data_IF_787770182297
#
_entry.id   IF_787770182297
#
_cell.length_a   1.000
_cell.length_b   1.000
_cell.length_c   1.000
_cell.angle_alpha   90.00
_cell.angle_beta   90.00
_cell.angle_gamma   90.00
#
_symmetry.space_group_name_H-M   'P 1'
#
loop_
_entity.id
_entity.type
_entity.pdbx_description
1 polymer ?
#
# COMPACT_ATOMS: atom_id res chain seq x y z
N UNK A 1 3.03 -11.42 2.44
CA UNK A 1 3.50 -11.29 3.76
C UNK A 1 4.76 -10.08 3.14
N UNK A 2 4.41 -9.17 1.89
CA UNK A 2 5.37 -8.00 1.40
C UNK A 2 4.66 -6.34 2.14
N UNK A 3 3.28 -6.54 1.87
CA UNK A 3 2.78 -5.28 2.19
C UNK A 3 2.79 -4.54 3.04
N UNK A 4 2.86 -5.08 4.43
CA UNK A 4 2.87 -4.61 5.50
C UNK A 4 4.14 -4.32 6.20
N UNK A 5 5.73 -4.99 5.37
CA UNK A 5 6.68 -4.11 5.83
C UNK A 5 6.76 -2.60 4.85
N UNK A 6 6.24 -2.96 3.50
CA UNK A 6 6.47 -1.97 2.94
C UNK A 6 5.76 -0.44 3.29
N UNK A 7 4.49 -0.62 3.92
CA UNK A 7 3.64 -0.01 4.40
C UNK A 7 3.87 0.57 5.51
N UNK A 8 4.51 -0.44 6.17
CA UNK A 8 5.77 0.13 7.43
C UNK A 8 6.76 0.99 7.41
N UNK A 9 7.44 0.68 6.27
CA UNK A 9 8.83 1.36 5.72
C UNK A 9 8.33 2.79 5.06
N UNK A 10 7.02 3.05 4.48
CA UNK A 10 6.88 3.64 3.64
C UNK A 10 6.74 4.67 4.78
N UNK A 11 5.71 4.38 5.86
CA UNK A 11 5.04 4.87 6.46
C UNK A 11 6.55 5.98 8.02
N UNK A 12 7.60 4.86 8.08
CA UNK A 12 8.37 5.48 9.08
C UNK A 12 9.21 6.55 8.25
N UNK A 13 9.42 6.15 6.75
CA UNK A 13 10.27 7.27 6.08
C UNK A 13 9.52 8.40 6.04
N UNK A 14 8.27 8.55 5.91
CA UNK A 14 7.64 9.72 5.57
C UNK A 14 7.43 10.76 7.14
N UNK A 15 7.61 9.79 8.01
CA UNK A 15 7.40 10.14 9.21
C UNK A 15 9.12 10.94 9.49
N UNK A 16 9.45 10.36 9.40
CA UNK A 16 11.03 11.28 9.29
C UNK A 16 11.06 12.41 8.28
N UNK A 17 10.06 12.83 7.49
CA UNK A 17 10.17 14.18 6.64
C UNK A 17 9.69 15.03 7.31
N UNK A 18 8.11 14.51 8.00
CA UNK A 18 7.14 15.05 8.92
C UNK A 18 8.09 15.35 10.42
N UNK A 19 8.86 14.67 10.56
CA UNK A 19 9.71 15.09 12.19
C UNK A 19 11.49 15.78 11.54
N UNK A 20 11.13 16.38 10.48
CA UNK A 20 12.41 16.90 10.20
C UNK A 20 12.30 18.36 10.22
N UNK A 21 10.94 18.97 10.34
CA UNK A 21 10.25 20.17 10.54
C UNK A 21 10.26 20.09 12.22
N UNK A 22 11.02 19.12 13.06
CA UNK A 22 10.43 18.95 14.67
C UNK A 22 11.39 18.60 15.29
N UNK A 23 12.64 18.34 15.14
CA UNK A 23 13.79 17.49 15.47
C UNK A 23 15.38 18.20 15.33
N UNK A 24 15.20 19.31 15.88
CA UNK A 24 16.57 19.83 17.04
C UNK A 24 16.14 19.22 18.09
N UNK A 25 17.09 18.28 18.68
CA UNK A 25 16.95 17.85 19.75
C UNK A 25 16.18 16.11 20.06
N UNK A 26 17.15 15.04 19.70
CA UNK A 26 17.09 14.11 20.70
C UNK A 26 18.06 13.00 19.95
N UNK A 27 18.27 12.01 20.44
CA UNK A 27 19.57 11.22 19.92
C UNK A 27 18.77 9.42 19.70
N UNK A 28 19.48 8.60 19.15
CA UNK A 28 18.80 7.57 18.56
C UNK A 28 18.63 6.45 19.67
N UNK A 29 17.44 6.11 19.70
CA UNK A 29 16.97 4.88 21.12
C UNK A 29 17.38 3.50 20.54
N UNK A 30 18.07 2.96 21.38
CA UNK A 30 18.81 1.04 21.31
C UNK A 30 17.25 0.23 22.27
N UNK A 31 16.85 -0.84 21.23
CA UNK A 31 16.29 -1.84 21.11
C UNK A 31 16.20 -2.60 22.44
N UNK A 32 15.34 -2.37 23.61
CA UNK A 32 14.85 -3.18 24.94
C UNK A 32 13.56 -3.39 25.71
N UNK A 33 13.44 -4.81 26.09
CA UNK A 33 12.22 -5.16 26.55
C UNK A 33 11.02 -4.32 26.99
N UNK A 34 9.74 -4.78 26.61
CA UNK A 34 8.28 -4.45 26.60
C UNK A 34 8.15 -4.40 28.20
N UNK A 35 8.11 -3.22 28.67
CA UNK A 35 7.29 -3.47 30.31
C UNK A 35 6.02 -2.05 29.93
N UNK A 36 5.20 -1.83 30.03
CA UNK A 36 4.11 -1.27 29.69
C UNK A 36 3.82 -0.19 31.24
N UNK A 37 4.25 1.15 31.10
CA UNK A 37 3.55 2.17 32.08
C UNK A 37 2.73 3.07 31.40
N UNK A 38 1.37 3.17 31.50
CA UNK A 38 0.75 4.57 31.32
C UNK A 38 1.43 5.68 30.75
N UNK A 39 2.07 6.72 30.08
CA UNK A 39 2.15 8.35 30.08
C UNK A 39 1.02 8.66 28.89
N UNK A 40 0.69 9.61 29.65
CA UNK A 40 -0.43 10.29 29.08
C UNK A 40 0.52 12.23 28.70
N UNK A 41 0.55 11.89 27.47
CA UNK A 41 0.97 13.64 27.41
C UNK A 41 0.65 13.93 26.00
N UNK A 42 0.47 14.87 25.50
CA UNK A 42 0.10 15.20 23.85
C UNK A 42 0.47 15.07 22.59
N UNK A 43 -0.11 14.46 21.80
CA UNK A 43 0.32 14.58 20.48
C UNK A 43 1.65 14.02 19.82
N UNK A 44 1.33 12.93 19.91
CA UNK A 44 1.66 11.57 18.71
C UNK A 44 0.94 10.59 19.13
N UNK A 45 -0.37 10.14 18.33
CA UNK A 45 -1.05 8.95 18.37
C UNK A 45 -0.51 7.91 17.50
N UNK A 46 0.79 7.56 18.56
CA UNK A 46 1.67 6.31 18.57
C UNK A 46 0.33 5.22 17.77
N UNK A 47 -0.02 4.91 16.50
CA UNK A 47 -1.08 3.73 16.30
C UNK A 47 -0.95 2.52 17.36
N UNK A 48 -1.49 2.33 17.99
CA UNK A 48 -2.21 1.11 18.75
C UNK A 48 -2.27 0.27 17.65
N UNK A 49 -1.31 -0.84 17.57
CA UNK A 49 -0.86 -1.95 16.64
C UNK A 49 -2.18 -2.67 15.99
N UNK A 50 -3.63 -1.48 15.58
CA UNK A 50 -5.03 -2.67 15.02
C UNK A 50 -4.58 -2.58 13.54
N UNK A 51 -4.72 -3.86 13.28
CA UNK A 51 -4.18 -4.69 12.19
C UNK A 51 -5.07 -4.11 10.92
N UNK A 52 -4.67 -3.66 9.62
CA UNK A 52 -5.14 -3.22 8.55
C UNK A 52 -6.76 -3.94 8.57
N UNK A 53 -7.55 -3.59 8.47
CA UNK A 53 -8.63 -3.41 7.90
C UNK A 53 -8.93 -4.18 6.79
N UNK A 54 -9.14 -5.39 6.25
CA UNK A 54 -9.22 -5.88 5.06
C UNK A 54 -10.18 -6.41 4.56
N UNK A 55 -10.33 -5.93 3.27
CA UNK A 55 -11.47 -6.18 2.03
C UNK A 55 -11.15 -7.30 1.21
N UNK A 56 -12.14 -8.18 0.91
CA UNK A 56 -12.09 -8.72 -0.27
C UNK A 56 -12.97 -8.33 -1.11
N UNK A 57 -12.20 -8.28 -2.44
CA UNK A 57 -13.02 -8.21 -3.80
C UNK A 57 -13.49 -9.07 -4.62
N UNK A 58 -14.78 -9.74 -4.33
CA UNK A 58 -15.10 -10.82 -5.53
C UNK A 58 -16.51 -10.60 -5.51
N UNK A 59 -16.82 -12.15 -6.21
CA UNK A 59 -18.11 -11.97 -6.48
C UNK A 59 -19.36 -12.27 -5.42
N UNK A 60 -18.88 -12.12 -4.04
CA UNK A 60 -19.62 -12.29 -3.19
C UNK A 60 -19.66 -11.03 -2.50
N UNK A 61 -18.52 -9.78 -2.97
CA UNK A 61 -18.34 -8.54 -2.15
C UNK A 61 -19.64 -7.99 -2.13
N UNK A 62 -20.40 -7.31 -1.32
CA UNK A 62 -21.45 -6.59 -1.33
C UNK A 62 -21.55 -5.34 -2.56
N UNK A 63 -22.44 -4.95 -3.51
CA UNK A 63 -22.25 -3.27 -3.77
C UNK A 63 -21.96 -2.31 -2.70
N UNK A 64 -22.98 -2.45 -1.38
CA UNK A 64 -22.79 -1.61 -0.40
C UNK A 64 -20.81 -1.23 -0.11
N UNK A 65 -20.30 -2.65 0.14
CA UNK A 65 -19.06 -2.52 0.38
C UNK A 65 -17.89 -2.13 -0.42
N UNK A 66 -18.40 -2.54 -1.94
CA UNK A 66 -17.60 -1.77 -3.04
C UNK A 66 -18.17 -0.03 -3.22
N UNK A 67 -19.30 0.38 -2.82
CA UNK A 67 -19.34 1.94 -2.77
C UNK A 67 -18.79 2.68 -1.53
N UNK A 68 -18.81 1.81 -0.07
CA UNK A 68 -18.04 2.57 0.75
C UNK A 68 -16.12 2.57 0.29
N UNK A 69 -16.14 1.49 -0.12
CA UNK A 69 -14.38 1.78 -0.59
C UNK A 69 -14.17 3.25 -1.44
N UNK A 70 -15.23 3.06 -2.11
CA UNK A 70 -15.20 4.20 -2.93
C UNK A 70 -15.59 5.60 -2.30
N UNK A 71 -16.31 5.61 -1.68
CA UNK A 71 -16.25 7.05 -0.66
C UNK A 71 -15.38 7.15 0.16
N UNK A 72 -14.52 5.91 0.61
CA UNK A 72 -13.85 6.17 1.16
C UNK A 72 -12.36 6.75 0.60
N UNK A 73 -12.21 5.81 -0.46
CA UNK A 73 -10.83 6.59 -1.42
C UNK A 73 -11.00 8.13 -1.85
N UNK A 74 -12.36 8.28 -2.52
CA UNK A 74 -12.74 10.15 -2.98
C UNK A 74 -12.72 10.75 -1.72
N UNK A 75 -13.48 10.53 -0.06
CA UNK A 75 -13.55 11.81 0.49
C UNK A 75 -12.15 12.18 0.94
N UNK A 76 -11.39 10.63 1.23
CA UNK A 76 -9.87 10.97 1.95
C UNK A 76 -9.19 11.36 0.68
N UNK A 77 -9.18 11.75 -0.60
CA UNK A 77 -8.36 12.01 -1.29
C UNK A 77 -7.26 11.42 -1.65
N UNK A 78 -7.45 10.13 -1.68
CA UNK A 78 -6.03 8.74 -2.13
C UNK A 78 -5.47 8.95 -3.23
N UNK A 79 -4.64 9.42 -3.43
CA UNK A 79 -3.62 9.63 -5.03
C UNK A 79 -2.95 9.06 -4.98
N UNK A 80 -2.22 8.22 -3.78
CA UNK A 80 -0.99 6.79 -3.30
C UNK A 80 -1.68 5.69 -3.06
N UNK A 81 -0.79 4.61 -4.05
CA UNK A 81 -1.02 3.29 -3.84
C UNK A 81 0.22 2.53 -3.40
N UNK A 82 0.27 1.71 -2.68
CA UNK A 82 1.11 0.43 -2.58
C UNK A 82 0.54 -0.79 -3.10
N UNK A 83 0.79 -1.38 -4.17
CA UNK A 83 0.65 -2.58 -4.45
C UNK A 83 1.35 -3.28 -4.97
N UNK A 84 0.88 -4.40 -4.57
CA UNK A 84 1.62 -5.96 -5.09
C UNK A 84 0.52 -6.95 -5.07
N UNK A 85 1.24 -8.11 -6.05
CA UNK A 85 0.82 -9.05 -6.61
C UNK A 85 0.82 -10.25 -6.96
N UNK A 86 -0.21 -11.20 -6.78
CA UNK A 86 0.36 -12.80 -6.46
C UNK A 86 -0.35 -13.37 -7.32
N UNK A 87 0.11 -14.50 -7.80
CA UNK A 87 -0.26 -15.45 -8.93
C UNK A 87 -0.63 -17.01 -8.44
N UNK A 88 -1.32 -17.80 -8.68
CA UNK A 88 -1.80 -18.92 -8.57
C UNK A 88 -0.24 -20.32 -8.99
N UNK A 89 0.47 -20.42 -7.40
CA UNK A 89 1.50 -20.96 -8.24
C UNK A 89 1.75 -22.09 -9.01
N UNK A 90 0.04 -23.46 -8.42
CA UNK A 90 -0.18 -24.56 -9.08
C UNK A 90 -0.18 -24.72 -10.28
N UNK A 91 -0.06 -23.67 -10.95
CA UNK A 91 -0.61 -23.85 -12.91
C UNK A 91 1.05 -23.18 -13.54
N UNK A 92 1.19 -23.62 -14.43
CA UNK A 92 2.96 -22.94 -15.43
C UNK A 92 2.07 -22.95 -16.94
N UNK A 93 2.41 -21.48 -17.17
CA UNK A 93 3.03 -20.40 -16.25
C UNK A 93 1.80 -20.34 -15.36
N UNK A 94 1.75 -19.59 -14.17
CA UNK A 94 1.75 -19.16 -13.08
C UNK A 94 0.12 -18.62 -13.36
N UNK A 95 -1.18 -18.23 -13.25
CA UNK A 95 -2.03 -17.31 -13.64
C UNK A 95 -2.44 -16.57 -12.30
N UNK A 96 -2.71 -15.12 -13.07
CA UNK A 96 -2.78 -13.96 -11.97
C UNK A 96 -4.28 -14.63 -10.84
N UNK A 97 -3.87 -14.12 -9.81
CA UNK A 97 -4.63 -14.60 -9.07
C UNK A 97 -5.34 -13.48 -7.73
N UNK A 98 -4.43 -12.79 -7.57
CA UNK A 98 -4.70 -11.93 -6.58
C UNK A 98 -4.11 -9.99 -6.81
N UNK A 99 -4.29 -8.77 -6.63
CA UNK A 99 -4.05 -8.05 -6.49
C UNK A 99 -3.94 -6.80 -5.12
N UNK A 100 -3.50 -6.99 -4.10
CA UNK A 100 -3.23 -6.14 -3.20
C UNK A 100 -3.20 -4.90 -3.23
N UNK A 101 -3.98 -3.90 -2.72
CA UNK A 101 -3.84 -2.78 -2.48
C UNK A 101 -4.03 -1.70 -1.22
N UNK A 102 -3.01 -1.45 -1.06
CA UNK A 102 -3.30 -0.42 0.21
C UNK A 102 -2.97 0.97 -0.80
N UNK A 103 -4.17 1.95 -0.17
CA UNK A 103 -4.32 3.15 0.14
C UNK A 103 -3.38 3.81 0.61
N UNK A 104 -2.61 5.18 0.56
CA UNK A 104 -1.90 5.41 1.25
C UNK A 104 -2.51 6.58 1.56
N UNK A 105 -2.85 7.70 2.82
CA UNK A 105 -3.89 8.45 2.94
C UNK A 105 -2.94 9.85 3.37
N UNK A 106 -3.30 10.51 2.81
CA UNK A 106 -2.70 11.86 2.98
C UNK A 106 -3.03 12.44 4.39
N UNK A 107 -3.78 12.06 5.12
CA UNK A 107 -4.69 12.36 6.56
C UNK A 107 -4.22 11.13 7.20
N UNK A 108 -4.36 10.93 8.42
CA UNK A 108 -4.75 9.19 9.23
C UNK A 108 -5.80 9.18 9.57
N UNK A 109 -6.29 7.89 8.89
CA UNK A 109 -7.08 7.05 9.32
C UNK A 109 -6.70 5.44 9.30
N UNK A 110 -7.27 4.34 9.40
CA UNK A 110 -6.30 3.42 9.81
C UNK A 110 -5.85 2.52 8.14
N UNK A 111 -4.71 1.79 8.47
CA UNK A 111 -4.80 1.51 6.83
C UNK A 111 -5.73 0.49 6.60
N UNK A 112 -6.59 0.69 5.42
CA UNK A 112 -7.19 -0.61 4.57
C UNK A 112 -6.37 -1.07 3.73
N UNK A 113 -6.74 -2.31 3.62
CA UNK A 113 -5.95 -3.19 2.44
C UNK A 113 -7.38 -4.08 2.00
N UNK A 114 -7.76 -3.62 0.42
CA UNK A 114 -8.40 -4.19 -0.57
C UNK A 114 -7.43 -5.19 -1.22
N UNK A 115 -8.14 -6.10 -0.96
CA UNK A 115 -7.33 -7.44 -2.23
C UNK A 115 -8.37 -8.11 -2.91
N UNK A 116 -8.52 -7.67 -4.00
CA UNK A 116 -8.60 -8.25 -5.63
C UNK A 116 -8.85 -9.57 -6.27
N UNK A 117 -9.20 -10.43 -5.58
CA UNK A 117 -9.48 -11.98 -6.18
C UNK A 117 -9.50 -11.89 -7.82
N UNK A 118 -8.83 -11.43 -9.00
CA UNK A 118 -9.25 -11.68 -10.18
C UNK A 118 -10.11 -13.19 -11.25
N UNK A 119 -9.53 -13.80 -10.52
CA UNK A 119 -10.13 -15.36 -10.84
C UNK A 119 -11.94 -15.59 -9.90
N UNK A 120 -11.97 -14.83 -9.06
CA UNK A 120 -13.24 -14.86 -8.83
C UNK A 120 -14.18 -13.88 -9.37
N UNK A 121 -14.27 -12.63 -10.13
CA UNK A 121 -15.14 -11.51 -10.30
C UNK A 121 -15.75 -12.30 -11.45
N UNK A 122 -17.39 -11.40 -11.04
CA UNK A 122 -18.31 -11.89 -12.06
C UNK A 122 -17.48 -11.25 -13.25
N UNK A 123 -18.74 -11.80 -14.47
CA UNK A 123 -18.61 -11.32 -15.83
C UNK A 123 -18.66 -9.37 -15.63
N UNK A 124 -18.05 -9.01 -16.53
CA UNK A 124 -17.89 -7.59 -16.31
C UNK A 124 -18.79 -6.85 -17.15
N UNK A 125 -20.12 -7.24 -17.60
CA UNK A 125 -20.91 -6.99 -17.89
C UNK A 125 -22.26 -7.01 -16.53
N UNK A 126 -22.25 -7.78 -15.78
CA UNK A 126 -22.93 -7.88 -14.23
C UNK A 126 -22.87 -6.21 -14.20
N UNK A 127 -23.92 -5.71 -13.24
CA UNK A 127 -24.30 -4.69 -12.42
C UNK A 127 -23.16 -4.56 -11.53
N UNK A 128 -22.74 -6.44 -11.05
CA UNK A 128 -21.87 -6.07 -10.18
C UNK A 128 -20.15 -6.17 -10.78
N UNK A 129 -20.01 -6.59 -11.69
CA UNK A 129 -18.73 -6.43 -12.32
C UNK A 129 -18.86 -5.13 -12.71
N UNK A 130 -19.53 -4.14 -12.97
CA UNK A 130 -19.45 -2.76 -13.12
C UNK A 130 -19.11 -1.82 -11.26
N UNK A 131 -19.75 -2.61 -10.91
CA UNK A 131 -19.11 -1.52 -9.48
C UNK A 131 -17.49 -1.90 -9.02
N UNK A 132 -17.16 -2.96 -9.54
CA UNK A 132 -15.87 -3.79 -9.43
C UNK A 132 -14.96 -2.44 -10.17
N UNK A 133 -15.62 -2.57 -11.62
CA UNK A 133 -14.71 -1.62 -12.64
C UNK A 133 -14.64 0.16 -11.93
N UNK A 134 -15.80 0.32 -11.33
CA UNK A 134 -16.09 1.83 -10.71
C UNK A 134 -14.95 1.79 -9.90
N UNK A 135 -14.71 0.86 -8.87
CA UNK A 135 -13.74 1.03 -8.01
C UNK A 135 -12.34 1.26 -8.38
N UNK A 136 -11.93 -0.02 -9.41
CA UNK A 136 -10.64 0.06 -10.21
C UNK A 136 -10.30 1.44 -10.59
N UNK A 137 -11.44 2.25 -11.68
CA UNK A 137 -11.48 3.31 -12.08
C UNK A 137 -11.24 4.44 -11.36
N UNK A 138 -11.88 4.41 -9.98
CA UNK A 138 -11.46 5.03 -8.58
C UNK A 138 -9.60 4.97 -8.69
N UNK A 139 -9.23 3.95 -8.17
CA UNK A 139 -7.84 3.48 -7.87
C UNK A 139 -7.42 3.77 -8.77
N UNK A 140 -7.09 3.27 -9.86
CA UNK A 140 -6.18 3.51 -11.04
C UNK A 140 -6.65 4.59 -12.37
N UNK A 141 -6.69 5.74 -11.37
CA UNK A 141 -6.70 7.09 -12.77
C UNK A 141 -5.18 7.61 -12.86
N UNK A 142 -5.27 8.48 -14.15
CA UNK A 142 -3.80 9.11 -14.42
C UNK A 142 -2.70 9.73 -13.63
N UNK A 143 -3.62 10.24 -12.64
CA UNK A 143 -2.51 11.18 -11.72
C UNK A 143 -2.59 10.70 -10.17
N UNK A 144 -2.49 9.13 -10.26
CA UNK A 144 -2.20 8.50 -9.04
C UNK A 144 -1.44 8.00 -9.10
N UNK A 145 -0.63 7.73 -7.58
CA UNK A 145 1.19 7.46 -7.63
C UNK A 145 1.01 6.08 -7.30
N UNK A 146 1.77 5.14 -8.02
CA UNK A 146 1.86 3.73 -7.30
C UNK A 146 3.57 3.18 -7.30
N UNK A 147 3.06 2.59 -5.89
CA UNK A 147 4.30 1.45 -5.59
C UNK A 147 4.68 0.94 -5.32
N UNK A 148 5.43 -0.39 -5.87
CA UNK A 148 5.53 -1.57 -5.40
C UNK A 148 7.15 -2.05 -5.03
N UNK A 149 6.73 -2.93 -4.81
CA UNK A 149 8.34 -3.72 -4.50
C UNK A 149 9.26 -3.69 -5.61
N UNK A 150 8.66 -4.34 -6.74
CA UNK A 150 9.57 -3.95 -8.31
C UNK A 150 8.92 -3.04 -8.89
N UNK A 151 8.81 -3.55 -10.39
CA UNK A 151 8.32 -2.51 -11.32
C UNK A 151 6.47 -2.40 -11.47
N UNK A 152 5.58 -1.73 -11.40
CA UNK A 152 4.15 -1.89 -11.33
C UNK A 152 3.81 -2.05 -12.12
N UNK A 153 4.48 -1.46 -13.24
CA UNK A 153 3.87 -2.25 -14.94
C UNK A 153 3.98 -3.67 -15.07
N UNK A 154 4.98 -4.52 -14.55
CA UNK A 154 5.51 -5.96 -14.89
C UNK A 154 4.52 -6.54 -13.39
N UNK A 155 4.55 -6.12 -12.12
CA UNK A 155 3.65 -6.64 -11.79
C UNK A 155 1.76 -7.02 -12.16
N UNK A 156 1.51 -5.98 -12.45
CA UNK A 156 0.36 -5.48 -13.25
C UNK A 156 0.27 -6.23 -14.91
N UNK A 157 1.19 -6.62 -15.58
CA UNK A 157 0.72 -6.71 -16.82
C UNK A 157 -0.02 -8.29 -16.86
N UNK A 158 0.07 -8.91 -16.20
CA UNK A 158 -0.47 -10.43 -15.70
C UNK A 158 -2.07 -9.70 -16.11
N UNK A 159 -2.37 -9.13 -15.30
CA UNK A 159 -3.72 -8.72 -14.84
C UNK A 159 -4.32 -7.52 -15.97
N UNK A 160 -3.98 -7.40 -16.83
CA UNK A 160 -4.70 -6.12 -18.03
C UNK A 160 -5.92 -7.32 -18.56
N UNK A 161 -6.00 -8.04 -18.73
CA UNK A 161 -6.91 -9.28 -19.52
C UNK A 161 -8.18 -9.15 -18.70
N UNK A 162 -8.49 -8.83 -17.68
CA UNK A 162 -9.78 -8.62 -16.22
C UNK A 162 -10.30 -6.80 -16.76
N UNK A 163 -9.73 -6.21 -17.76
CA UNK A 163 -10.51 -5.15 -17.96
C UNK A 163 -10.30 -3.88 -16.75
N UNK A 164 -9.78 -4.34 -15.64
CA UNK A 164 -10.11 -3.41 -14.27
C UNK A 164 -9.17 -2.27 -14.06
N UNK A 165 -8.31 -1.96 -15.53
CA UNK A 165 -7.45 -0.69 -15.35
C UNK A 165 -6.53 -0.75 -17.08
N UNK A 166 -6.21 0.72 -17.14
CA UNK A 166 -5.52 0.43 -18.10
C UNK A 166 -4.45 0.51 -18.07
N UNK A 167 -3.07 -0.03 -18.70
CA UNK A 167 -1.84 0.04 -17.96
C UNK A 167 -0.99 1.61 -18.40
N UNK A 168 -1.79 2.31 -19.52
CA UNK A 168 -1.11 3.78 -19.66
C UNK A 168 -1.47 4.44 -18.99
N UNK A 169 -2.35 4.72 -17.70
CA UNK A 169 -2.66 5.25 -16.81
C UNK A 169 -1.73 4.95 -15.50
N UNK A 170 -0.73 4.14 -15.72
CA UNK A 170 -0.33 3.80 -14.21
C UNK A 170 1.23 4.83 -14.59
N UNK A 171 1.27 6.04 -14.31
CA UNK A 171 2.33 6.58 -14.79
C UNK A 171 3.71 6.73 -14.06
N UNK A 172 2.99 7.23 -12.60
CA UNK A 172 4.09 7.82 -11.45
C UNK A 172 4.48 6.49 -10.61
N UNK A 173 5.39 6.15 -10.77
CA UNK A 173 6.22 4.70 -10.24
C UNK A 173 7.39 4.68 -9.42
N UNK A 174 6.86 4.16 -8.12
CA UNK A 174 8.02 4.32 -7.46
C UNK A 174 8.44 2.72 -7.30
N UNK A 175 9.50 2.59 -7.33
CA UNK A 175 10.16 0.99 -7.48
C UNK A 175 10.72 1.19 -5.73
N UNK A 176 10.00 0.89 -4.67
CA UNK A 176 10.72 0.70 -3.48
C UNK A 176 11.69 -0.12 -3.04
N UNK A 177 11.83 -0.92 -3.53
CA UNK A 177 13.16 -1.86 -3.56
C UNK A 177 14.25 -1.14 -4.21
N UNK A 178 14.02 -0.39 -5.04
CA UNK A 178 15.40 0.55 -5.45
C UNK A 178 15.73 1.77 -4.37
N UNK A 179 14.77 2.22 -3.81
CA UNK A 179 14.31 3.49 -2.77
C UNK A 179 15.35 2.63 -1.68
N UNK A 180 14.75 1.64 -1.33
CA UNK A 180 15.23 0.99 0.04
C UNK A 180 16.61 0.27 0.13
N UNK A 181 17.28 -0.15 -1.60
CA UNK A 181 18.30 -0.30 -1.96
C UNK A 181 19.31 1.04 -1.64
N UNK A 182 18.82 2.13 -2.07
CA UNK A 182 19.46 3.32 -1.84
C UNK A 182 19.39 3.60 -0.11
N UNK A 183 18.90 3.92 0.58
CA UNK A 183 18.48 3.71 1.85
C UNK A 183 19.51 3.29 2.71
N UNK A 184 19.67 1.98 2.16
CA UNK A 184 20.37 1.18 3.14
C UNK A 184 21.77 1.06 3.22
N UNK A 185 22.15 1.43 1.48
CA UNK A 185 23.79 1.54 1.34
C UNK A 185 24.09 2.89 1.30
N UNK A 186 23.21 4.13 1.89
CA UNK A 186 24.03 5.27 2.55
C UNK A 186 23.88 5.21 4.45
N UNK A 187 23.20 4.47 4.79
CA UNK A 187 23.20 4.05 6.09
C UNK A 187 24.35 3.18 6.66
N UNK A 188 24.91 2.61 5.48
CA UNK A 188 25.73 1.14 5.73
C UNK A 188 27.12 1.50 5.45
N UNK A 189 27.13 2.87 4.74
CA UNK A 189 28.38 3.48 4.74
C UNK A 189 28.34 4.79 5.67
N UNK A 190 27.72 5.68 5.95
CA UNK A 190 27.67 6.31 7.01
C UNK A 190 28.09 5.44 8.60
N UNK A 191 27.41 4.16 9.28
CA UNK A 191 28.00 3.32 10.18
C UNK A 191 29.05 2.69 10.22
N UNK A 192 30.05 2.74 9.22
CA UNK A 192 31.40 2.16 8.51
C UNK A 192 32.50 3.10 8.77
N UNK A 193 31.73 4.36 8.12
CA UNK A 193 32.67 5.77 8.20
C UNK A 193 32.94 6.63 9.55
N UNK A 194 31.98 5.88 10.63
CA UNK A 194 32.08 6.65 12.08
C UNK A 194 32.95 5.39 12.83
N UNK A 195 33.36 4.38 12.24
CA UNK A 195 34.16 3.43 13.54
C UNK A 195 36.02 3.83 13.47
N UNK A 196 36.21 4.63 12.52
CA UNK A 196 37.47 5.00 12.49
C UNK A 196 38.17 6.27 13.14
#
# INVERSE_FOLDING_TARGET
MCLIKISHWYYEKNKQVLNNDLKLRHPPFKYGKVIPTKITTGTATLFKEHDPEVHYINNRTTKKSIKYLIDLITTLKITSYVIDTEGDPSRNPPLPSLIQILPVPTSVPPPVVILIEVNWLLSSKSSHGNAIKELCNEIFKLNHTFMAWGDVRKELKAFTEFNLFKLSNVVDRRNIQAEFRRYYNFTSKMFKSRRY
#
